data_IF_191806580661
#
_entry.id   IF_191806580661
#
_cell.length_a   1.000
_cell.length_b   1.000
_cell.length_c   1.000
_cell.angle_alpha   90.00
_cell.angle_beta   90.00
_cell.angle_gamma   90.00
#
_symmetry.space_group_name_H-M   'P 1'
#
loop_
_entity.id
_entity.type
_entity.pdbx_description
1 polymer ?
#
# COMPACT_ATOMS: atom_id res chain seq x y z
N UNK A 1 -0.21 14.81 20.99
CA UNK A 1 0.50 13.23 20.87
C UNK A 1 0.38 12.27 21.43
N UNK A 2 0.01 12.13 22.62
CA UNK A 2 -0.84 10.38 22.78
C UNK A 2 -1.52 9.54 21.84
N UNK A 3 -2.61 10.72 21.81
CA UNK A 3 -3.26 9.71 20.48
C UNK A 3 -3.24 9.60 19.31
N UNK A 4 -1.79 9.99 18.83
CA UNK A 4 -0.86 9.92 17.47
C UNK A 4 -0.04 8.60 18.06
N UNK A 5 0.49 8.70 19.41
CA UNK A 5 1.51 7.57 20.07
C UNK A 5 0.36 6.31 19.97
N UNK A 6 -0.80 6.29 20.32
CA UNK A 6 -1.59 5.21 20.62
C UNK A 6 -1.90 4.70 19.29
N UNK A 7 -2.37 5.31 18.36
CA UNK A 7 -2.74 5.18 16.83
C UNK A 7 -1.82 4.23 16.43
N UNK A 8 -0.51 4.97 16.55
CA UNK A 8 0.45 4.41 15.76
C UNK A 8 1.03 2.93 16.19
N UNK A 9 0.81 2.71 17.59
CA UNK A 9 0.87 1.51 18.35
C UNK A 9 -0.29 0.23 17.73
N UNK A 10 -1.72 0.63 17.79
CA UNK A 10 -2.73 0.06 17.19
C UNK A 10 -2.11 -0.41 16.09
N UNK A 11 -1.85 0.29 14.92
CA UNK A 11 -1.67 0.26 13.36
C UNK A 11 -0.45 -1.12 13.61
N UNK A 12 0.26 -1.15 14.40
CA UNK A 12 1.46 -2.15 14.25
C UNK A 12 0.77 -3.24 14.63
N UNK A 13 0.08 -3.32 15.80
CA UNK A 13 -0.26 -4.54 16.15
C UNK A 13 -1.44 -5.39 15.60
N UNK A 14 -2.37 -4.41 14.60
CA UNK A 14 -3.23 -5.06 13.58
C UNK A 14 -1.97 -5.47 12.66
N UNK A 15 -1.31 -5.39 12.02
CA UNK A 15 -0.21 -5.53 10.97
C UNK A 15 0.73 -7.03 11.41
N UNK A 16 1.18 -6.42 13.09
CA UNK A 16 2.07 -8.09 12.29
C UNK A 16 1.22 -8.83 13.16
N UNK A 17 -0.17 -8.60 13.48
CA UNK A 17 -1.21 -9.73 13.97
C UNK A 17 -1.99 -10.07 13.19
N UNK A 18 -2.78 -9.34 12.34
CA UNK A 18 -3.47 -10.19 11.18
C UNK A 18 -3.14 -9.72 9.36
N UNK A 19 -2.11 -8.68 9.18
CA UNK A 19 -1.72 -8.44 7.82
C UNK A 19 -0.73 -9.14 7.31
N UNK A 20 0.26 -9.22 8.12
CA UNK A 20 1.18 -10.34 8.22
C UNK A 20 0.68 -11.56 7.95
N UNK A 21 0.27 -12.47 8.88
CA UNK A 21 -0.37 -13.54 8.69
C UNK A 21 -1.13 -14.06 8.22
N UNK A 22 -2.08 -13.32 7.39
CA UNK A 22 -3.23 -13.44 6.17
C UNK A 22 -2.67 -13.22 5.22
N UNK A 23 -1.47 -12.56 4.69
CA UNK A 23 -0.64 -12.32 3.57
C UNK A 23 0.35 -13.89 3.83
N UNK A 24 0.67 -14.28 4.92
CA UNK A 24 1.21 -15.83 5.03
C UNK A 24 0.32 -16.96 4.32
N UNK A 25 -0.82 -17.03 5.11
CA UNK A 25 -1.87 -17.64 4.74
C UNK A 25 -1.89 -17.82 3.28
N UNK A 26 -2.41 -16.80 2.67
CA UNK A 26 -2.94 -16.57 1.14
C UNK A 26 -1.91 -16.87 0.21
N UNK A 27 -0.51 -16.81 0.56
CA UNK A 27 0.66 -17.31 0.05
C UNK A 27 0.92 -18.69 -0.50
N UNK A 28 0.48 -19.21 0.95
CA UNK A 28 1.03 -20.62 1.14
C UNK A 28 -0.23 -21.80 0.97
N UNK A 29 -1.65 -20.79 0.81
CA UNK A 29 -2.41 -21.69 0.57
C UNK A 29 -2.80 -21.50 -1.12
N UNK A 30 -2.73 -20.44 -1.47
CA UNK A 30 -2.45 -20.05 -3.38
C UNK A 30 -1.64 -20.94 -3.76
N UNK A 31 0.22 -20.96 -3.20
CA UNK A 31 1.11 -21.56 -3.42
C UNK A 31 0.81 -23.04 -3.58
N UNK A 32 0.14 -23.83 -2.58
CA UNK A 32 -0.64 -25.00 -2.76
C UNK A 32 -1.28 -25.20 -3.59
N UNK A 33 -2.33 -24.46 -3.97
CA UNK A 33 -3.49 -24.34 -4.97
C UNK A 33 -2.88 -24.73 -6.70
N UNK A 34 -2.08 -23.83 -6.62
CA UNK A 34 -1.33 -23.43 -8.32
C UNK A 34 -0.08 -24.96 -8.14
N UNK A 35 0.27 -25.31 -6.92
CA UNK A 35 0.97 -26.64 -7.61
C UNK A 35 0.29 -27.94 -7.42
N UNK A 36 -1.04 -27.92 -6.97
CA UNK A 36 -1.98 -29.33 -7.09
C UNK A 36 -2.42 -29.06 -7.93
N UNK A 37 -2.99 -27.78 -8.68
CA UNK A 37 -4.28 -27.92 -9.66
C UNK A 37 -4.04 -27.49 -11.15
N UNK A 38 -2.52 -26.66 -10.69
CA UNK A 38 -1.99 -26.27 -12.34
C UNK A 38 -0.61 -26.57 -12.46
N UNK A 39 0.10 -27.70 -12.05
CA UNK A 39 0.78 -28.47 -12.10
C UNK A 39 2.71 -27.89 -11.58
N UNK A 40 2.42 -27.22 -10.86
CA UNK A 40 3.29 -26.21 -10.34
C UNK A 40 3.71 -25.05 -11.21
N UNK A 41 4.97 -25.45 -12.17
CA UNK A 41 5.48 -24.30 -13.26
C UNK A 41 4.11 -23.80 -14.37
N UNK A 42 3.39 -25.27 -14.44
CA UNK A 42 2.47 -25.08 -15.84
C UNK A 42 1.16 -23.83 -15.74
N UNK A 43 1.55 -23.35 -14.67
CA UNK A 43 0.49 -22.28 -14.31
C UNK A 43 0.81 -20.89 -14.93
N UNK A 44 2.20 -20.75 -15.14
CA UNK A 44 2.81 -19.74 -16.47
C UNK A 44 1.96 -19.41 -17.72
N UNK A 45 1.55 -20.56 -17.89
CA UNK A 45 0.45 -20.72 -19.32
C UNK A 45 -0.94 -20.53 -19.06
N UNK A 46 -1.12 -19.94 -17.96
CA UNK A 46 -2.13 -19.49 -17.36
C UNK A 46 -2.60 -17.94 -17.54
N UNK A 47 -2.82 -17.14 -18.17
CA UNK A 47 -2.20 -15.55 -18.06
C UNK A 47 -2.75 -15.09 -16.68
N UNK A 48 -4.23 -15.08 -16.55
CA UNK A 48 -4.66 -14.20 -15.56
C UNK A 48 -4.18 -14.88 -14.26
N UNK A 49 -3.88 -16.35 -14.35
CA UNK A 49 -3.13 -16.50 -13.12
C UNK A 49 -2.28 -16.34 -12.76
N UNK A 50 -0.99 -16.10 -13.66
CA UNK A 50 0.29 -15.01 -13.83
C UNK A 50 0.33 -13.99 -13.04
N UNK A 51 -1.21 -13.29 -13.98
CA UNK A 51 -1.21 -11.26 -13.66
C UNK A 51 -1.54 -11.55 -12.15
N UNK A 52 -2.55 -12.81 -11.77
CA UNK A 52 -2.72 -12.51 -10.16
C UNK A 52 -1.33 -12.59 -8.98
N UNK A 53 -0.45 -13.52 -9.47
CA UNK A 53 0.68 -13.72 -8.58
C UNK A 53 1.62 -13.05 -8.73
N UNK A 54 1.53 -12.08 -10.20
CA UNK A 54 2.60 -10.92 -10.10
C UNK A 54 1.88 -9.58 -9.48
N UNK A 55 0.61 -9.46 -9.47
CA UNK A 55 0.40 -8.40 -8.46
C UNK A 55 0.33 -8.81 -7.53
N UNK A 56 0.07 -9.51 -6.99
CA UNK A 56 -0.15 -9.99 -5.49
C UNK A 56 1.49 -10.14 -4.98
N UNK A 57 2.40 -10.62 -5.21
CA UNK A 57 4.12 -10.29 -5.23
C UNK A 57 4.56 -8.74 -4.82
N UNK A 58 4.03 -7.76 -6.16
CA UNK A 58 4.17 -6.80 -6.24
C UNK A 58 3.64 -6.35 -4.53
N UNK A 59 2.10 -6.26 -4.51
CA UNK A 59 1.49 -5.66 -3.69
C UNK A 59 2.45 -6.20 -2.43
N UNK A 60 2.24 -7.20 -1.70
CA UNK A 60 2.83 -7.60 -0.79
C UNK A 60 4.37 -7.29 -0.58
N UNK A 61 5.55 -7.05 -1.10
CA UNK A 61 6.60 -6.73 -1.86
C UNK A 61 6.36 -5.06 -0.79
N UNK A 62 5.55 -4.26 -1.99
CA UNK A 62 5.22 -2.58 -1.48
C UNK A 62 4.59 -2.70 0.04
N UNK A 63 3.67 -3.24 0.00
CA UNK A 63 3.10 -3.25 1.52
C UNK A 63 3.35 -3.77 2.71
N UNK A 64 4.16 -4.54 2.78
CA UNK A 64 5.19 -5.31 3.73
C UNK A 64 6.61 -5.06 3.55
N UNK A 65 7.05 -4.50 2.98
CA UNK A 65 8.41 -4.27 3.44
C UNK A 65 8.62 -3.03 2.61
N UNK A 66 8.13 -2.19 1.75
CA UNK A 66 8.88 -0.75 1.30
C UNK A 66 7.69 0.24 2.07
N UNK A 67 6.85 0.40 2.65
CA UNK A 67 5.92 1.11 3.34
C UNK A 67 5.82 0.85 5.07
N UNK A 68 6.41 -0.28 5.29
CA UNK A 68 6.92 -0.56 6.40
C UNK A 68 8.07 0.20 6.94
N UNK A 69 9.23 -0.26 6.13
CA UNK A 69 10.37 0.56 6.74
C UNK A 69 10.27 1.94 6.63
N UNK A 70 8.89 2.85 5.72
CA UNK A 70 9.11 3.94 5.82
C UNK A 70 8.32 4.34 6.99
N UNK A 71 7.17 3.83 7.21
CA UNK A 71 6.35 4.00 8.10
C UNK A 71 7.41 4.09 10.02
N UNK A 72 8.27 3.34 9.89
CA UNK A 72 9.28 3.09 11.19
C UNK A 72 9.77 3.54 11.20
N UNK A 73 10.64 4.07 10.27
CA UNK A 73 11.67 5.25 10.02
C UNK A 73 10.76 6.62 10.77
N UNK A 74 9.63 6.69 10.06
CA UNK A 74 8.84 7.95 10.23
C UNK A 74 8.40 7.86 11.88
N UNK A 75 8.24 6.93 12.50
CA UNK A 75 7.58 6.75 14.18
C UNK A 75 8.71 6.71 14.96
N UNK A 76 9.94 6.58 14.30
CA UNK A 76 11.21 6.89 14.89
C UNK A 76 11.85 8.48 15.06
N UNK A 77 11.75 8.84 13.89
CA UNK A 77 12.28 10.36 14.10
C UNK A 77 10.99 11.12 14.79
N UNK A 78 9.99 9.91 15.03
CA UNK A 78 8.56 11.35 15.63
C UNK A 78 9.07 11.16 17.35
N UNK A 79 9.49 9.82 17.82
CA UNK A 79 9.47 9.60 18.90
C UNK A 79 10.76 10.40 19.50
N UNK A 80 11.79 10.52 18.87
CA UNK A 80 13.23 11.55 18.71
C UNK A 80 12.63 12.95 18.95
N UNK A 81 11.77 13.24 18.05
CA UNK A 81 11.65 14.64 18.39
C UNK A 81 10.36 15.15 18.99
N UNK A 82 9.48 14.38 19.20
CA UNK A 82 8.70 14.31 20.90
C UNK A 82 9.78 14.95 21.84
N UNK A 83 10.95 13.83 22.22
CA UNK A 83 11.50 14.09 23.44
C UNK A 83 12.25 15.34 23.39
N UNK A 84 12.24 15.93 22.35
CA UNK A 84 13.22 17.45 22.03
C UNK A 84 12.16 18.54 22.16
N UNK A 85 10.79 17.84 22.33
CA UNK A 85 9.91 18.97 22.53
C UNK A 85 9.79 20.15 21.28
N UNK A 86 10.49 19.86 20.26
CA UNK A 86 10.31 20.45 18.46
C UNK A 86 10.46 19.39 17.60
N UNK A 87 9.43 20.29 16.37
CA UNK A 87 9.28 19.72 15.46
C UNK A 87 10.38 19.33 14.20
N UNK A 88 11.29 18.42 14.37
CA UNK A 88 12.38 18.26 13.61
C UNK A 88 12.37 18.57 11.69
N UNK A 89 12.61 19.35 11.13
CA UNK A 89 13.12 19.64 10.11
C UNK A 89 13.25 18.65 9.32
N UNK A 90 13.73 16.77 9.76
CA UNK A 90 13.90 16.53 8.87
C UNK A 90 12.50 15.22 8.84
N UNK A 91 11.36 15.65 10.25
CA UNK A 91 10.19 14.80 10.05
C UNK A 91 9.54 15.09 9.35
N UNK A 92 9.53 16.66 9.09
CA UNK A 92 8.92 17.53 7.77
C UNK A 92 9.42 16.77 6.37
N UNK A 93 10.09 16.56 6.07
CA UNK A 93 10.75 16.58 5.03
C UNK A 93 10.10 14.94 5.04
N UNK A 94 10.36 14.00 6.11
CA UNK A 94 9.77 12.69 6.04
C UNK A 94 8.17 12.55 5.31
N UNK A 95 7.66 13.31 6.01
CA UNK A 95 6.22 13.73 5.88
C UNK A 95 5.57 13.84 4.69
N UNK A 96 6.98 14.53 4.00
CA UNK A 96 6.40 15.12 2.54
C UNK A 96 6.91 14.32 1.82
N UNK A 97 7.14 12.69 1.71
CA UNK A 97 7.08 11.95 1.09
C UNK A 97 5.76 11.46 0.49
N UNK A 98 5.74 11.76 -0.83
CA UNK A 98 4.63 11.48 -2.02
C UNK A 98 4.73 9.82 -1.87
N UNK A 99 5.62 9.19 -2.22
CA UNK A 99 5.81 7.77 -2.10
C UNK A 99 4.47 6.92 -1.26
N UNK A 100 4.55 6.73 0.39
CA UNK A 100 3.61 5.86 0.85
C UNK A 100 2.21 6.49 0.76
N UNK A 101 1.70 7.63 0.66
CA UNK A 101 0.36 8.06 -0.16
C UNK A 101 0.11 7.44 -0.98
N UNK A 102 0.56 7.19 -2.16
CA UNK A 102 0.81 6.93 -3.14
C UNK A 102 0.22 5.46 -3.93
N UNK A 103 1.79 4.74 -2.43
CA UNK A 103 1.69 3.10 -2.61
C UNK A 103 0.04 2.90 -1.79
N UNK A 104 -0.63 3.48 -0.67
CA UNK A 104 -1.40 3.48 -0.36
C UNK A 104 -2.77 3.77 -1.06
N UNK A 105 -2.76 4.40 -1.74
CA UNK A 105 -4.33 4.59 -3.40
C UNK A 105 -3.96 3.06 -3.55
N UNK A 106 -2.74 3.47 -4.29
CA UNK A 106 -2.61 1.93 -5.14
C UNK A 106 -2.99 0.41 -4.93
N UNK A 107 -2.96 0.68 -3.48
CA UNK A 107 -3.36 -0.78 -3.14
C UNK A 107 -4.76 -1.17 -3.32
N UNK A 108 -6.11 -0.52 -2.85
CA UNK A 108 -7.37 -0.82 -3.55
C UNK A 108 -7.67 -1.18 -4.76
N UNK A 109 -7.08 -0.32 -5.76
CA UNK A 109 -7.37 -0.70 -6.99
C UNK A 109 -6.82 -1.54 -7.73
N UNK A 110 -5.42 -2.34 -7.20
CA UNK A 110 -4.54 -3.40 -7.67
C UNK A 110 -5.34 -4.60 -7.17
N UNK A 111 -5.80 -4.59 -5.60
CA UNK A 111 -6.87 -5.53 -5.56
C UNK A 111 -7.63 -5.96 -6.13
N UNK A 112 -8.55 -4.77 -6.78
CA UNK A 112 -9.94 -4.89 -7.71
C UNK A 112 -9.42 -5.51 -8.99
N UNK A 113 -8.14 -5.38 -9.20
CA UNK A 113 -7.34 -5.79 -10.42
C UNK A 113 -6.91 -7.38 -10.18
N UNK A 114 -6.36 -7.74 -8.97
CA UNK A 114 -6.66 -9.05 -9.07
C UNK A 114 -7.79 -9.76 -8.72
N UNK A 115 -8.96 -9.54 -8.26
CA UNK A 115 -9.98 -10.08 -8.22
C UNK A 115 -10.65 -9.77 -9.52
N UNK A 116 -10.65 -8.94 -10.41
CA UNK A 116 -11.02 -9.02 -11.49
C UNK A 116 -10.30 -10.06 -12.74
N UNK A 117 -9.01 -10.17 -12.24
CA UNK A 117 -8.55 -11.43 -13.14
C UNK A 117 -9.20 -13.05 -12.75
N UNK A 118 -9.24 -12.96 -11.32
CA UNK A 118 -9.96 -14.36 -10.30
C UNK A 118 -11.21 -14.55 -10.95
N UNK A 119 -12.10 -13.70 -11.42
CA UNK A 119 -13.66 -14.07 -11.68
C UNK A 119 -13.08 -14.16 -13.23
N UNK A 120 -12.95 -13.30 -14.03
CA UNK A 120 -12.85 -13.03 -15.38
C UNK A 120 -12.43 -14.24 -16.16
N UNK A 121 -11.25 -14.05 -16.01
CA UNK A 121 -9.97 -15.20 -15.94
C UNK A 121 -9.74 -15.04 -17.67
N UNK A 122 -9.40 -13.95 -18.20
CA UNK A 122 -8.91 -13.56 -19.19
C UNK A 122 -7.94 -14.88 -20.21
N UNK A 123 -8.10 -14.62 -21.41
CA UNK A 123 -7.04 -15.71 -22.11
C UNK A 123 -5.37 -15.22 -22.51
N UNK A 124 -5.73 -13.98 -21.84
CA UNK A 124 -4.12 -13.37 -22.25
C UNK A 124 -4.13 -12.14 -21.32
N UNK A 125 -3.22 -11.33 -21.07
CA UNK A 125 -2.51 -10.56 -20.57
C UNK A 125 -2.98 -8.95 -20.69
N UNK A 126 -3.68 -8.51 -21.58
CA UNK A 126 -4.54 -7.37 -22.11
C UNK A 126 -5.20 -6.79 -20.38
N UNK A 127 -6.51 -7.32 -19.85
CA UNK A 127 -7.24 -7.31 -19.15
C UNK A 127 -5.72 -6.83 -17.85
N UNK A 128 -4.94 -7.73 -17.84
CA UNK A 128 -4.28 -7.83 -16.13
C UNK A 128 -3.42 -6.13 -16.91
N UNK A 129 -2.90 -6.12 -17.87
CA UNK A 129 -2.07 -4.63 -18.21
C UNK A 129 -3.20 -3.37 -18.07
N UNK A 130 -4.22 -3.58 -19.01
CA UNK A 130 -5.13 -2.46 -19.07
C UNK A 130 -5.53 -2.21 -17.03
N UNK A 131 -5.93 -3.17 -16.57
CA UNK A 131 -6.29 -2.80 -14.77
C UNK A 131 -5.43 -2.25 -14.07
N UNK A 132 -3.65 -2.48 -14.43
CA UNK A 132 -2.86 -1.80 -13.77
C UNK A 132 -3.08 -0.72 -14.33
N UNK A 133 -2.22 -0.13 -15.71
CA UNK A 133 -2.94 1.18 -16.28
C UNK A 133 -3.98 1.89 -15.47
N UNK A 134 -4.68 1.70 -15.64
CA UNK A 134 -6.04 2.41 -14.69
C UNK A 134 -5.97 2.10 -13.04
N UNK A 135 -5.56 1.00 -12.47
CA UNK A 135 -5.09 1.64 -11.43
C UNK A 135 -4.18 2.63 -10.93
N UNK A 136 -3.04 2.48 -11.76
CA UNK A 136 -1.65 3.89 -12.06
C UNK A 136 -2.33 5.03 -12.25
N UNK A 137 -3.17 5.33 -12.72
CA UNK A 137 -3.72 6.37 -13.63
C UNK A 137 -4.82 7.23 -12.08
N UNK A 138 -5.52 5.85 -11.60
CA UNK A 138 -6.90 6.53 -10.30
C UNK A 138 -5.69 6.74 -8.92
N UNK A 139 -4.80 6.05 -8.49
CA UNK A 139 -3.99 6.44 -7.48
C UNK A 139 -3.39 7.51 -7.81
N UNK A 140 -2.63 7.89 -9.08
CA UNK A 140 -1.80 9.43 -9.55
C UNK A 140 -3.12 10.20 -9.31
N UNK A 141 -4.22 10.06 -9.83
CA UNK A 141 -5.76 10.91 -9.57
C UNK A 141 -5.67 11.24 -8.14
N UNK A 142 -6.18 10.24 -7.47
CA UNK A 142 -6.62 10.64 -6.18
C UNK A 142 -5.18 11.38 -5.08
N UNK A 143 -4.06 11.06 -5.52
CA UNK A 143 -2.80 11.41 -4.71
C UNK A 143 -2.55 12.79 -5.40
N UNK A 144 -2.83 13.44 -6.28
CA UNK A 144 -2.93 14.56 -6.66
C UNK A 144 -3.94 15.14 -6.28
N UNK A 145 -5.20 15.16 -6.29
CA UNK A 145 -6.60 15.46 -5.77
C UNK A 145 -6.74 16.21 -4.72
N UNK A 146 -6.21 14.83 -3.75
CA UNK A 146 -6.38 14.49 -2.39
C UNK A 146 -5.07 15.32 -1.81
N UNK A 147 -3.87 15.28 -2.21
CA UNK A 147 -2.76 16.28 -1.68
C UNK A 147 -2.30 17.29 -2.29
N UNK A 148 -3.01 17.65 -3.41
CA UNK A 148 -2.84 18.82 -3.96
C UNK A 148 -3.71 20.08 -3.31
N UNK A 149 -4.68 19.25 -2.78
CA UNK A 149 -5.94 20.16 -1.91
C UNK A 149 -5.27 20.59 -0.76
N UNK A 150 -4.49 19.60 0.05
CA UNK A 150 -3.89 19.86 0.98
C UNK A 150 -2.59 21.08 1.34
N UNK A 151 -2.04 21.23 0.11
CA UNK A 151 -1.31 22.69 -0.14
C UNK A 151 -1.55 23.60 -0.33
N UNK A 152 -2.78 23.63 -1.11
CA UNK A 152 -3.77 24.96 -1.36
C UNK A 152 -4.47 25.67 -0.29
N UNK A 153 -4.37 25.13 0.70
CA UNK A 153 -4.92 26.21 1.80
C UNK A 153 -4.16 26.13 2.56
N UNK A 154 -4.30 27.81 3.07
CA UNK A 154 -3.25 29.16 3.30
C UNK A 154 -3.94 28.86 4.88
N UNK A 155 -3.04 28.43 5.89
CA UNK A 155 -2.37 28.58 6.93
C UNK A 155 -2.87 30.20 7.42
N UNK A 156 -3.89 30.95 7.85
CA UNK A 156 -4.57 31.72 8.54
C UNK A 156 -5.87 32.48 8.67
N UNK A 157 -6.93 31.79 8.67
CA UNK A 157 -7.70 33.25 9.48
C UNK A 157 -7.42 33.61 10.71
N UNK A 158 -6.94 34.63 10.82
CA UNK A 158 -6.41 35.21 12.52
C UNK A 158 -7.92 35.24 13.34
N UNK A 159 -8.38 35.01 13.97
CA UNK A 159 -9.31 35.15 14.57
C UNK A 159 -9.50 36.69 15.16
N UNK A 160 -10.59 37.91 14.37
CA UNK A 160 -10.38 38.73 15.34
C UNK A 160 -11.62 38.93 16.29
N UNK A 161 -10.82 39.32 17.14
CA UNK A 161 -12.31 39.34 18.36
C UNK A 161 -11.22 39.60 19.83
#
# INVERSE_FOLDING_TARGET
MAAFAEATRAIAVFYDGVVVPGALLLATSGGWLIVTRYGGWDFLHVPWLVGMVVLFLFEFVEGNTITRIAFMRLRRLAAESSAEGQCSPALLRERRRLLPSFTHFLDLPVLLVILALGVLKPADLSLAFAGVVCALLLAGLLTWTLTGKTLAEPASKPAEG
#
